data_IF_045095060022
#
_entry.id   IF_045095060022
#
_cell.length_a   1.000
_cell.length_b   1.000
_cell.length_c   1.000
_cell.angle_alpha   90.00
_cell.angle_beta   90.00
_cell.angle_gamma   90.00
#
_symmetry.space_group_name_H-M   'P 1'
#
loop_
_entity.id
_entity.type
_entity.pdbx_description
1 polymer ?
#
# COMPACT_ATOMS: atom_id res chain seq x y z
N UNK A 1 29.24 22.91 39.79
CA UNK A 1 30.49 22.43 39.37
C UNK A 1 30.31 21.83 37.65
N UNK A 2 30.71 22.64 36.70
CA UNK A 2 30.68 21.99 35.63
C UNK A 2 31.25 20.43 34.86
N UNK A 3 30.08 19.45 34.34
CA UNK A 3 30.46 18.80 33.19
C UNK A 3 29.49 18.65 32.38
N UNK A 4 29.52 19.43 31.28
CA UNK A 4 28.82 19.18 30.15
C UNK A 4 29.91 18.71 29.13
N UNK A 5 28.98 17.20 29.18
CA UNK A 5 30.06 16.53 28.85
C UNK A 5 30.59 17.12 26.93
N UNK A 6 31.55 17.13 26.71
CA UNK A 6 32.15 17.01 25.61
C UNK A 6 32.06 15.71 24.94
N UNK A 7 30.71 15.60 24.18
CA UNK A 7 30.49 14.43 23.55
C UNK A 7 31.40 14.66 22.18
N UNK A 8 32.42 14.00 21.85
CA UNK A 8 32.90 13.98 20.31
C UNK A 8 32.25 13.97 19.82
N UNK A 9 32.55 14.74 18.59
CA UNK A 9 31.28 14.33 16.61
C UNK A 9 30.90 13.33 16.33
N UNK A 10 31.87 12.22 16.88
CA UNK A 10 31.70 10.61 16.74
C UNK A 10 30.37 10.07 17.91
N UNK A 11 30.83 10.60 19.05
CA UNK A 11 29.67 10.25 19.87
C UNK A 11 28.45 11.12 19.41
N UNK A 12 28.09 11.89 18.99
CA UNK A 12 26.94 12.79 18.39
C UNK A 12 26.27 12.01 17.71
N UNK A 13 27.03 11.81 16.53
CA UNK A 13 26.38 11.27 15.08
C UNK A 13 26.13 9.94 15.66
N UNK A 14 26.50 9.15 16.65
CA UNK A 14 26.54 7.75 16.81
C UNK A 14 25.26 7.66 17.75
N UNK A 15 24.76 8.52 18.24
CA UNK A 15 23.45 9.28 18.71
C UNK A 15 22.68 9.25 17.82
N UNK A 16 22.63 10.30 17.21
CA UNK A 16 21.71 10.49 15.86
C UNK A 16 21.45 9.62 15.12
N UNK A 17 22.27 8.48 15.13
CA UNK A 17 21.95 7.20 13.75
C UNK A 17 21.37 6.39 15.05
N UNK A 18 21.46 6.73 16.03
CA UNK A 18 20.78 5.05 17.04
C UNK A 18 19.35 5.39 16.96
N UNK A 19 18.59 4.06 16.98
CA UNK A 19 17.74 4.05 17.44
C UNK A 19 16.68 5.40 18.69
N UNK A 20 15.46 5.69 18.52
CA UNK A 20 14.94 6.36 19.55
C UNK A 20 14.50 5.76 20.81
N UNK A 21 14.45 4.39 20.57
CA UNK A 21 14.59 3.68 21.87
C UNK A 21 15.55 2.61 21.99
N UNK A 22 15.67 2.45 23.15
CA UNK A 22 16.95 0.87 23.32
C UNK A 22 15.49 -0.46 22.96
N UNK A 23 16.42 -1.47 22.05
CA UNK A 23 15.72 -2.60 22.04
C UNK A 23 15.41 -3.50 22.84
N UNK A 24 14.46 -4.23 22.95
CA UNK A 24 14.01 -5.26 24.07
C UNK A 24 15.50 -6.01 23.93
N UNK A 25 15.54 -7.12 24.88
CA UNK A 25 16.19 -7.85 25.30
C UNK A 25 16.58 -8.88 24.24
N UNK A 26 17.53 -9.03 23.68
CA UNK A 26 18.25 -10.20 22.53
C UNK A 26 17.64 -9.68 21.30
N UNK A 27 16.64 -8.30 20.67
CA UNK A 27 16.37 -7.96 19.55
C UNK A 27 17.24 -7.09 19.11
N UNK A 28 18.29 -7.67 18.37
CA UNK A 28 19.06 -6.12 17.29
C UNK A 28 18.03 -5.72 16.28
N UNK A 29 17.87 -4.47 16.15
CA UNK A 29 16.86 -3.51 15.09
C UNK A 29 17.25 -3.88 14.03
N UNK A 30 16.80 -4.21 13.08
CA UNK A 30 17.04 -4.29 11.59
C UNK A 30 16.57 -3.15 11.22
N UNK A 31 18.05 -2.17 11.05
CA UNK A 31 17.46 -1.14 10.37
C UNK A 31 17.51 -0.97 8.87
N UNK A 32 17.78 -2.14 8.32
CA UNK A 32 17.85 -2.71 6.84
C UNK A 32 16.29 -2.82 6.77
N UNK A 33 15.24 -1.89 6.09
CA UNK A 33 14.22 -2.05 5.63
C UNK A 33 13.55 -3.42 5.10
N UNK A 34 12.16 -4.11 5.09
CA UNK A 34 11.77 -5.47 4.75
C UNK A 34 12.53 -5.78 3.35
N UNK A 35 13.19 -6.28 3.48
CA UNK A 35 14.28 -7.46 2.53
C UNK A 35 13.67 -8.53 2.11
N UNK A 36 12.53 -8.91 3.08
CA UNK A 36 12.03 -10.26 2.29
C UNK A 36 11.13 -9.55 0.98
N UNK A 37 10.12 -8.81 0.71
CA UNK A 37 9.31 -8.29 -0.31
C UNK A 37 10.33 -8.21 -1.54
N UNK A 38 11.13 -7.33 -1.68
CA UNK A 38 11.99 -7.05 -2.86
C UNK A 38 13.02 -8.06 -3.12
N UNK A 39 13.36 -9.08 -2.33
CA UNK A 39 13.63 -10.18 -2.25
C UNK A 39 13.10 -11.14 -3.16
N UNK A 40 12.00 -11.11 -2.50
CA UNK A 40 10.97 -12.16 -3.65
C UNK A 40 10.63 -12.14 -4.60
N UNK A 41 10.53 -10.21 -4.51
CA UNK A 41 10.51 -10.03 -6.14
C UNK A 41 11.60 -10.15 -7.08
N UNK A 42 12.72 -10.10 -6.62
CA UNK A 42 14.05 -9.69 -6.93
C UNK A 42 14.25 -11.43 -7.21
N UNK A 43 14.11 -12.45 -6.60
CA UNK A 43 13.98 -13.66 -6.61
C UNK A 43 12.92 -14.27 -8.08
N UNK A 44 12.15 -13.59 -7.89
CA UNK A 44 11.03 -14.18 -9.17
C UNK A 44 11.28 -13.58 -10.75
N UNK A 45 12.16 -11.76 -10.41
CA UNK A 45 12.43 -11.72 -11.83
C UNK A 45 13.85 -12.12 -12.31
N UNK A 46 14.41 -12.49 -11.03
CA UNK A 46 16.15 -13.20 -11.57
C UNK A 46 15.74 -14.54 -12.44
N UNK A 47 14.88 -15.12 -11.66
CA UNK A 47 14.06 -16.97 -12.05
C UNK A 47 13.29 -16.86 -13.84
N UNK A 48 12.63 -15.31 -14.14
CA UNK A 48 12.18 -15.31 -15.66
C UNK A 48 13.10 -15.08 -16.65
N UNK A 49 14.30 -13.78 -15.88
CA UNK A 49 15.48 -13.89 -16.89
C UNK A 49 16.24 -15.23 -17.20
N UNK A 50 15.99 -16.20 -16.22
CA UNK A 50 17.24 -17.22 -16.19
C UNK A 50 16.45 -18.42 -17.75
N UNK A 51 15.02 -18.56 -17.18
CA UNK A 51 14.29 -18.89 -17.73
C UNK A 51 14.21 -18.32 -19.63
N UNK A 52 14.45 -17.32 -19.51
CA UNK A 52 14.34 -16.27 -21.31
C UNK A 52 15.78 -16.61 -21.50
N UNK A 53 17.07 -16.43 -20.86
CA UNK A 53 18.17 -16.52 -21.34
C UNK A 53 18.66 -18.12 -22.04
N UNK A 54 18.16 -18.98 -21.14
CA UNK A 54 18.29 -20.48 -21.47
C UNK A 54 17.46 -20.80 -23.01
N UNK A 55 16.10 -20.27 -23.06
CA UNK A 55 15.29 -20.68 -24.60
C UNK A 55 15.92 -19.69 -25.20
N UNK A 56 16.22 -18.60 -25.19
CA UNK A 56 17.72 -18.08 -26.24
C UNK A 56 18.64 -18.93 -26.93
N UNK A 57 19.35 -19.36 -26.05
CA UNK A 57 20.84 -20.17 -25.66
C UNK A 57 20.14 -21.39 -26.51
N UNK A 58 18.76 -21.97 -26.40
CA UNK A 58 18.79 -23.20 -26.86
C UNK A 58 18.26 -22.84 -28.53
N UNK A 59 17.35 -22.07 -28.98
CA UNK A 59 17.31 -21.65 -29.80
C UNK A 59 18.48 -21.43 -31.17
N UNK A 60 19.23 -20.39 -30.38
CA UNK A 60 20.74 -20.35 -30.98
C UNK A 60 21.47 -21.71 -31.43
N UNK A 61 21.71 -22.51 -30.48
CA UNK A 61 22.71 -23.70 -30.06
C UNK A 61 21.60 -24.81 -31.63
N UNK A 62 20.23 -24.75 -31.20
CA UNK A 62 19.55 -25.82 -32.59
C UNK A 62 19.55 -24.76 -34.00
N UNK A 63 19.98 -23.24 -34.26
CA UNK A 63 20.01 -23.14 -35.40
C UNK A 63 21.33 -23.21 -35.96
N UNK A 64 22.24 -22.98 -34.87
CA UNK A 64 24.20 -22.59 -35.60
C UNK A 64 24.81 -24.51 -35.38
N UNK A 65 23.90 -24.84 -34.54
CA UNK A 65 24.55 -26.30 -34.89
C UNK A 65 24.11 -27.82 -35.52
N UNK A 66 22.66 -27.74 -35.16
CA UNK A 66 21.50 -28.51 -35.99
C UNK A 66 21.63 -28.29 -37.12
N UNK A 67 21.02 -26.84 -37.48
CA UNK A 67 20.65 -26.47 -38.72
C UNK A 67 21.32 -26.14 -39.91
N UNK A 68 22.91 -25.52 -39.30
CA UNK A 68 24.10 -25.10 -39.65
C UNK A 68 23.61 -24.09 -41.09
N UNK A 69 23.19 -22.87 -40.70
CA UNK A 69 22.74 -21.83 -41.42
C UNK A 69 22.78 -20.49 -40.68
N UNK A 70 23.64 -19.97 -40.29
CA UNK A 70 24.36 -18.78 -39.38
C UNK A 70 23.66 -17.78 -40.46
N UNK A 71 22.53 -17.04 -40.45
CA UNK A 71 21.94 -16.13 -41.11
C UNK A 71 21.79 -14.94 -40.23
N UNK A 72 22.40 -13.49 -40.94
CA UNK A 72 23.09 -12.38 -40.56
C UNK A 72 21.37 -11.88 -39.62
N UNK A 73 20.46 -12.28 -39.16
CA UNK A 73 19.28 -12.08 -38.69
C UNK A 73 19.53 -13.08 -36.84
N UNK A 74 19.95 -13.66 -36.92
CA UNK A 74 20.32 -14.22 -35.45
C UNK A 74 21.29 -13.23 -34.81
N UNK A 75 21.93 -12.46 -35.53
CA UNK A 75 23.14 -11.36 -34.86
C UNK A 75 22.32 -10.15 -34.29
N UNK A 76 21.14 -9.53 -34.72
CA UNK A 76 20.43 -8.64 -34.30
C UNK A 76 19.48 -9.65 -33.03
N UNK A 77 19.29 -10.43 -33.03
CA UNK A 77 18.62 -11.34 -32.02
C UNK A 77 18.92 -10.73 -30.88
N UNK A 78 20.53 -11.47 -30.53
CA UNK A 78 21.15 -10.75 -29.36
C UNK A 78 21.75 -9.65 -29.11
N UNK A 79 21.81 -8.46 -29.74
CA UNK A 79 21.68 -7.00 -29.72
C UNK A 79 20.73 -6.46 -29.23
N UNK A 80 19.75 -6.77 -29.76
CA UNK A 80 18.31 -6.01 -29.50
C UNK A 80 17.63 -6.48 -27.95
N UNK A 81 17.87 -7.65 -27.77
CA UNK A 81 17.14 -8.73 -26.54
C UNK A 81 17.56 -8.00 -25.39
N UNK A 82 18.85 -8.12 -25.03
CA UNK A 82 19.56 -8.03 -23.79
C UNK A 82 19.53 -6.13 -23.01
N UNK A 83 19.88 -5.27 -24.04
CA UNK A 83 19.88 -3.69 -23.46
C UNK A 83 17.88 -3.75 -23.65
N UNK A 84 17.61 -4.71 -24.39
CA UNK A 84 15.44 -4.32 -24.09
C UNK A 84 15.02 -4.45 -23.04
N UNK A 85 15.32 -6.15 -23.21
CA UNK A 85 15.13 -6.56 -21.70
C UNK A 85 15.95 -5.94 -20.20
N UNK A 86 16.91 -4.69 -19.99
CA UNK A 86 17.40 -4.17 -19.02
C UNK A 86 16.78 -2.95 -18.48
N UNK A 87 16.08 -2.30 -19.83
CA UNK A 87 15.58 -1.22 -20.71
C UNK A 87 13.67 -1.39 -20.03
N UNK A 88 13.99 -2.77 -20.51
CA UNK A 88 12.24 -3.46 -19.91
C UNK A 88 12.01 -3.59 -18.54
N UNK A 89 12.94 -4.12 -17.90
CA UNK A 89 13.14 -4.36 -16.41
C UNK A 89 13.23 -2.99 -15.87
N UNK A 90 13.97 -1.72 -15.62
CA UNK A 90 14.01 -0.74 -15.31
C UNK A 90 12.31 0.09 -15.50
N UNK A 91 11.66 -0.24 -17.07
CA UNK A 91 10.45 0.60 -17.49
C UNK A 91 9.39 -0.17 -16.33
N UNK A 92 9.73 -1.71 -15.93
CA UNK A 92 8.72 -2.20 -15.19
C UNK A 92 8.74 -2.16 -13.57
N UNK A 93 9.81 -1.71 -13.28
CA UNK A 93 10.28 -1.07 -12.11
C UNK A 93 10.08 -0.05 -12.10
N UNK A 94 10.09 0.74 -12.62
CA UNK A 94 9.17 2.17 -12.92
C UNK A 94 8.04 2.22 -12.96
N UNK A 95 7.23 1.64 -13.95
CA UNK A 95 5.84 1.62 -13.86
C UNK A 95 5.45 0.96 -12.84
N UNK A 96 5.77 -0.19 -12.00
CA UNK A 96 5.52 -0.88 -10.95
C UNK A 96 5.53 0.32 -9.70
N UNK A 97 6.65 1.06 -9.70
CA UNK A 97 6.66 1.73 -8.77
C UNK A 97 5.54 3.41 -8.88
N UNK A 98 5.48 3.78 -10.05
CA UNK A 98 4.66 5.07 -9.94
C UNK A 98 3.11 3.91 -10.01
N UNK A 99 2.89 3.21 -10.59
CA UNK A 99 1.75 2.37 -10.67
C UNK A 99 0.83 2.26 -9.45
N UNK A 100 2.32 1.91 -8.31
CA UNK A 100 1.52 1.44 -6.87
C UNK A 100 0.98 3.01 -6.59
N UNK A 101 1.66 3.76 -6.24
CA UNK A 101 1.51 4.66 -5.61
C UNK A 101 0.21 5.35 -6.04
N UNK A 102 0.29 5.67 -7.37
CA UNK A 102 -1.50 6.01 -7.76
C UNK A 102 -2.55 4.91 -7.39
N UNK A 103 -2.56 3.93 -7.71
CA UNK A 103 -3.44 2.43 -6.93
C UNK A 103 -3.63 3.07 -5.49
N UNK A 104 -2.62 3.49 -4.84
CA UNK A 104 -3.13 3.76 -3.39
C UNK A 104 -3.58 5.10 -2.94
N UNK A 105 -3.51 5.87 -3.83
CA UNK A 105 -3.87 7.06 -3.62
C UNK A 105 -5.32 7.04 -4.11
N UNK A 106 -5.80 6.61 -5.34
CA UNK A 106 -7.33 6.12 -5.96
C UNK A 106 -7.84 5.02 -5.19
N UNK A 107 -7.50 4.06 -4.62
CA UNK A 107 -7.72 2.87 -3.02
C UNK A 107 -8.32 4.01 -2.74
N UNK A 108 -8.18 5.25 -1.73
CA UNK A 108 -8.72 6.02 -0.37
C UNK A 108 -9.61 6.18 -1.36
N UNK A 109 -9.78 7.21 -2.42
CA UNK A 109 -11.33 7.37 -3.02
C UNK A 109 -11.88 6.77 -3.10
N UNK A 110 -12.21 5.76 -3.80
CA UNK A 110 -13.03 4.51 -4.15
C UNK A 110 -13.43 3.79 -2.41
N UNK A 111 -12.58 3.76 -1.49
CA UNK A 111 -12.88 3.26 -0.66
C UNK A 111 -13.86 4.29 0.51
N UNK A 112 -13.34 5.67 0.19
CA UNK A 112 -14.46 7.10 0.95
C UNK A 112 -16.01 7.03 0.22
N UNK A 113 -15.57 6.37 -1.04
CA UNK A 113 -16.86 6.81 -2.10
C UNK A 113 -17.92 5.73 -1.76
N UNK A 114 -17.64 4.36 -1.52
CA UNK A 114 -18.44 3.11 -0.93
C UNK A 114 -19.10 3.38 0.73
N UNK A 115 -18.39 3.91 1.46
CA UNK A 115 -18.73 3.88 2.80
C UNK A 115 -19.60 5.43 2.68
N UNK A 116 -19.68 6.27 2.16
CA UNK A 116 -20.30 7.41 1.84
C UNK A 116 -22.18 7.24 1.49
N UNK A 117 -22.00 6.19 0.35
CA UNK A 117 -22.73 5.52 -0.55
C UNK A 117 -24.12 4.77 0.98
N UNK A 118 -23.21 3.65 1.24
CA UNK A 118 -23.18 3.00 2.89
C UNK A 118 -23.91 4.13 3.36
N UNK A 119 -23.99 4.61 3.80
CA UNK A 119 -24.24 5.84 5.17
C UNK A 119 -25.39 6.36 4.37
N UNK A 120 -25.63 7.10 3.41
CA UNK A 120 -26.97 7.40 2.81
C UNK A 120 -27.71 6.68 2.33
N UNK A 121 -27.25 5.16 2.10
CA UNK A 121 -28.44 4.09 2.04
C UNK A 121 -29.23 4.12 3.82
N UNK A 122 -28.11 3.81 4.41
CA UNK A 122 -28.58 3.95 6.06
C UNK A 122 -29.70 5.00 6.29
N UNK A 123 -29.41 6.40 5.82
CA UNK A 123 -29.92 7.42 6.11
C UNK A 123 -31.05 7.51 5.40
N UNK A 124 -31.15 6.93 4.35
CA UNK A 124 -32.84 6.82 3.29
C UNK A 124 -33.49 5.84 4.09
N UNK A 125 -33.08 4.64 4.39
CA UNK A 125 -34.33 3.19 4.59
C UNK A 125 -34.70 3.92 6.23
N UNK A 126 -33.69 4.41 7.19
CA UNK A 126 -34.26 4.18 8.29
C UNK A 126 -34.49 5.47 9.26
N UNK A 127 -34.33 6.50 8.11
CA UNK A 127 -35.00 8.12 8.57
C UNK A 127 -35.94 8.64 7.53
N UNK A 128 -36.69 7.98 7.05
CA UNK A 128 -37.61 8.71 6.19
C UNK A 128 -38.75 9.49 7.25
N UNK A 129 -39.09 10.54 6.77
CA UNK A 129 -39.56 11.24 7.12
C UNK A 129 -39.38 12.22 8.41
N UNK A 130 -38.43 11.69 9.43
CA UNK A 130 -37.81 12.66 10.63
C UNK A 130 -36.11 12.18 10.74
N UNK A 131 -35.44 13.59 10.97
CA UNK A 131 -34.20 13.94 11.23
C UNK A 131 -33.89 13.41 12.82
N UNK A 132 -33.78 12.13 13.16
CA UNK A 132 -33.54 11.85 14.22
C UNK A 132 -32.28 11.90 14.86
N UNK A 133 -32.11 11.54 15.98
CA UNK A 133 -30.80 11.23 15.98
C UNK A 133 -29.11 10.39 15.55
N UNK A 134 -30.35 9.45 14.77
CA UNK A 134 -29.65 8.65 14.00
C UNK A 134 -28.99 9.00 12.51
N UNK A 135 -29.88 10.14 12.13
CA UNK A 135 -29.76 11.28 11.16
C UNK A 135 -28.13 11.58 11.35
N UNK A 136 -27.80 12.35 12.20
CA UNK A 136 -27.23 13.32 12.50
C UNK A 136 -25.54 12.35 13.16
N UNK A 137 -25.95 10.89 13.53
CA UNK A 137 -24.97 10.27 13.79
C UNK A 137 -24.24 10.07 12.41
N UNK A 138 -25.21 9.03 11.55
CA UNK A 138 -24.97 8.70 10.10
C UNK A 138 -23.84 10.27 9.45
N UNK A 139 -24.44 11.66 9.18
CA UNK A 139 -24.18 12.21 9.01
C UNK A 139 -22.82 13.06 9.27
N UNK A 140 -22.04 12.56 10.92
CA UNK A 140 -20.94 12.77 11.91
C UNK A 140 -20.14 11.82 11.05
N UNK A 141 -20.57 10.26 10.92
CA UNK A 141 -19.48 9.42 10.22
C UNK A 141 -19.25 9.49 8.63
N UNK A 142 -19.77 10.41 8.06
CA UNK A 142 -19.41 10.95 6.92
C UNK A 142 -18.41 11.83 6.91
N UNK A 143 -18.57 12.89 7.01
CA UNK A 143 -17.80 13.85 7.45
C UNK A 143 -16.93 13.15 8.12
N UNK A 144 -16.46 12.54 8.79
CA UNK A 144 -15.46 12.29 9.47
C UNK A 144 -14.78 11.42 8.76
N UNK A 145 -15.41 10.21 8.02
CA UNK A 145 -14.41 9.31 7.05
C UNK A 145 -13.89 10.30 5.94
N UNK A 146 -14.65 11.60 5.47
CA UNK A 146 -13.85 12.39 4.45
C UNK A 146 -12.79 13.18 5.05
N UNK A 147 -12.40 13.40 6.60
CA UNK A 147 -11.94 14.39 7.00
C UNK A 147 -10.31 13.75 6.80
N UNK A 148 -10.78 12.21 7.18
CA UNK A 148 -9.44 11.07 7.24
C UNK A 148 -9.29 11.02 5.96
N UNK A 149 -9.56 10.13 5.28
CA UNK A 149 -9.26 10.04 3.53
C UNK A 149 -8.60 11.79 2.96
N UNK A 150 -9.00 12.59 3.39
CA UNK A 150 -8.79 13.80 2.74
C UNK A 150 -7.11 14.14 3.68
N UNK A 151 -6.74 14.08 4.46
CA UNK A 151 -6.22 14.10 5.49
C UNK A 151 -4.74 13.01 5.11
N UNK A 152 -5.47 11.51 4.37
CA UNK A 152 -4.30 10.88 4.11
C UNK A 152 -3.91 11.08 2.95
N UNK A 153 -4.99 11.81 2.39
CA UNK A 153 -4.52 11.89 0.77
C UNK A 153 -3.38 13.33 1.09
N UNK A 154 -3.54 14.14 1.43
CA UNK A 154 -2.54 15.35 1.43
C UNK A 154 -1.14 14.72 2.06
N UNK A 155 -1.14 13.90 2.90
CA UNK A 155 -0.03 13.32 4.07
C UNK A 155 0.79 12.47 2.81
N UNK A 156 -0.16 11.62 1.81
CA UNK A 156 0.42 11.07 0.84
C UNK A 156 1.32 12.08 -0.11
N UNK A 157 0.83 12.88 -0.55
CA UNK A 157 1.15 13.86 -1.69
C UNK A 157 2.21 14.94 -1.18
N UNK A 158 2.13 14.93 0.36
CA UNK A 158 3.31 15.78 0.91
C UNK A 158 4.23 15.24 1.56
N UNK A 159 4.34 13.65 1.59
CA UNK A 159 4.92 13.29 2.19
C UNK A 159 6.81 12.98 2.09
N UNK A 160 6.99 13.43 1.15
CA UNK A 160 8.37 13.72 0.73
C UNK A 160 8.77 15.15 0.35
N UNK A 161 10.10 15.61 0.62
CA UNK A 161 10.59 16.84 -0.42
C UNK A 161 11.93 16.53 -0.76
N UNK A 162 11.60 16.43 -2.40
CA UNK A 162 10.99 16.40 -3.12
C UNK A 162 10.33 15.38 -3.31
N UNK A 163 9.01 15.56 -3.28
CA UNK A 163 8.30 14.98 -4.00
C UNK A 163 8.70 13.66 -4.90
N UNK A 164 9.64 14.14 -5.73
CA UNK A 164 10.06 12.97 -6.61
C UNK A 164 10.27 11.57 -5.89
N UNK A 165 11.04 11.90 -4.62
CA UNK A 165 11.42 11.03 -3.72
C UNK A 165 10.43 9.96 -3.22
N UNK A 166 8.95 10.11 -3.15
CA UNK A 166 7.94 9.05 -2.95
C UNK A 166 7.86 8.20 -3.55
N UNK A 167 8.17 8.54 -4.94
CA UNK A 167 8.12 7.06 -5.92
C UNK A 167 9.07 7.09 -6.96
N UNK A 168 10.06 7.67 -6.75
CA UNK A 168 11.77 7.12 -7.07
C UNK A 168 12.44 6.28 -6.29
N UNK A 169 12.38 5.65 -5.87
CA UNK A 169 13.97 4.46 -4.58
C UNK A 169 15.11 4.78 -5.37
N UNK A 170 15.21 4.88 -5.79
CA UNK A 170 16.82 5.33 -6.36
C UNK A 170 17.42 6.78 -5.84
N UNK A 171 16.55 8.02 -6.32
CA UNK A 171 17.22 9.44 -5.47
C UNK A 171 17.02 9.10 -3.94
N UNK A 172 18.46 9.10 -3.85
CA UNK A 172 19.08 9.66 -2.53
C UNK A 172 19.01 10.79 -1.50
N UNK A 173 19.10 11.84 -2.58
CA UNK A 173 18.42 13.10 -1.94
C UNK A 173 17.46 13.40 -1.73
N UNK A 174 17.34 14.17 -0.69
CA UNK A 174 16.12 14.53 -0.53
C UNK A 174 15.87 13.81 1.54
N UNK A 175 14.17 14.32 1.84
CA UNK A 175 13.86 13.70 3.08
C UNK A 175 12.56 13.61 3.03
N UNK A 176 12.37 12.47 3.63
CA UNK A 176 10.43 11.88 4.02
C UNK A 176 10.69 12.14 5.40
N UNK A 177 9.90 13.67 5.85
CA UNK A 177 9.54 13.32 7.26
C UNK A 177 8.68 12.79 7.64
N UNK A 178 8.01 11.93 7.08
CA UNK A 178 6.79 10.64 7.42
C UNK A 178 6.88 9.51 6.99
N UNK A 179 6.79 8.80 7.95
CA UNK A 179 6.95 7.53 8.05
C UNK A 179 6.08 6.88 7.51
N UNK A 180 5.68 6.84 6.09
CA UNK A 180 4.33 5.88 5.43
C UNK A 180 4.52 4.54 5.71
N UNK A 181 5.30 3.34 6.14
CA UNK A 181 4.58 2.55 7.18
C UNK A 181 3.85 2.74 8.52
N UNK A 182 4.56 3.30 9.18
CA UNK A 182 3.14 3.70 9.88
C UNK A 182 2.07 4.50 9.97
N UNK A 183 2.45 5.75 8.66
CA UNK A 183 1.01 6.01 8.51
C UNK A 183 -0.04 4.61 8.09
N UNK A 184 0.33 3.93 7.27
CA UNK A 184 -0.79 2.79 6.40
C UNK A 184 -0.78 1.79 7.73
N UNK A 185 0.02 1.43 8.37
CA UNK A 185 -0.54 0.66 10.02
C UNK A 185 -1.47 1.64 10.57
N UNK A 186 -1.64 3.02 10.56
CA UNK A 186 -2.64 3.91 11.05
C UNK A 186 -4.10 3.97 10.90
N UNK A 187 -3.68 4.17 9.46
CA UNK A 187 -4.90 4.14 8.54
C UNK A 187 -5.70 2.70 8.11
N UNK A 188 -4.77 1.90 7.94
CA UNK A 188 -4.97 0.29 8.22
C UNK A 188 -6.02 0.26 9.17
N UNK A 189 -5.77 0.34 10.37
CA UNK A 189 -6.38 0.17 11.46
C UNK A 189 -7.63 1.38 11.73
N UNK A 190 -7.42 2.43 11.83
CA UNK A 190 -8.56 3.13 11.59
C UNK A 190 -9.80 2.72 10.63
N UNK A 191 -9.54 2.57 9.42
CA UNK A 191 -10.20 1.92 8.07
C UNK A 191 -11.37 0.30 8.53
N UNK A 192 -10.50 -0.48 9.43
CA UNK A 192 -11.08 -1.31 10.27
C UNK A 192 -11.99 -0.88 11.22
N UNK A 193 -11.78 -0.08 11.97
CA UNK A 193 -12.78 0.31 12.94
C UNK A 193 -13.25 1.22 12.47
N UNK A 194 -13.64 1.95 11.47
CA UNK A 194 -14.67 2.53 10.45
C UNK A 194 -15.70 1.47 9.68
N UNK A 195 -15.10 0.66 9.59
CA UNK A 195 -15.93 -0.67 8.75
C UNK A 195 -16.64 -1.04 10.05
N UNK A 196 -16.62 -1.45 11.32
CA UNK A 196 -16.43 -1.93 12.03
C UNK A 196 -18.01 -1.26 12.84
N UNK A 197 -17.55 0.15 12.99
CA UNK A 197 -18.57 1.26 13.26
C UNK A 197 -19.75 1.52 12.64
N UNK A 198 -19.54 1.26 10.88
CA UNK A 198 -20.70 1.26 9.99
C UNK A 198 -21.93 0.03 10.02
N UNK A 199 -20.78 -0.88 10.51
CA UNK A 199 -21.84 -2.52 10.79
C UNK A 199 -22.43 -2.27 11.91
N UNK A 200 -21.71 -1.59 12.53
CA UNK A 200 -22.58 -2.03 14.27
C UNK A 200 -23.63 -1.19 14.24
N UNK A 201 -23.38 -0.16 13.13
CA UNK A 201 -24.60 1.06 13.22
C UNK A 201 -25.89 0.51 13.25
N UNK A 202 -26.39 -0.12 12.19
CA UNK A 202 -28.10 -0.47 12.11
C UNK A 202 -28.44 -1.55 13.25
N UNK A 203 -27.23 -2.23 13.66
CA UNK A 203 -27.68 -3.16 14.22
C UNK A 203 -28.24 -2.98 15.62
N UNK A 204 -27.87 -1.85 16.24
CA UNK A 204 -28.15 -1.07 17.41
C UNK A 204 -29.84 -0.47 17.23
N UNK A 205 -30.14 -0.02 16.11
CA UNK A 205 -31.22 0.01 16.04
C UNK A 205 -32.25 -1.10 15.61
N UNK A 206 -31.55 -1.99 14.82
CA UNK A 206 -32.57 -3.43 14.41
C UNK A 206 -32.93 -4.05 15.97
N UNK A 207 -31.88 -4.50 17.18
CA UNK A 207 -32.18 -4.76 18.26
C UNK A 207 -32.90 -4.09 19.39
N UNK A 208 -33.44 -2.82 18.88
CA UNK A 208 -34.54 -1.65 19.61
C UNK A 208 -35.77 -2.23 18.63
N UNK A 209 -35.68 -2.59 17.92
CA UNK A 209 -37.08 -3.14 17.24
C UNK A 209 -37.52 -3.94 17.15
N UNK A 210 -38.75 -4.07 17.35
CA UNK A 210 -39.56 -5.25 17.74
C UNK A 210 -40.13 -6.14 16.43
N UNK A 211 -38.92 -6.62 15.99
CA UNK A 211 -38.94 -7.88 15.02
C UNK A 211 -39.09 -9.51 15.69
N UNK A 212 -39.38 -10.29 14.39
CA UNK A 212 -39.19 -11.53 14.63
C UNK A 212 -37.86 -12.00 14.18
N UNK A 213 -37.00 -13.11 14.82
CA UNK A 213 -35.65 -12.83 15.01
C UNK A 213 -35.42 -13.82 13.82
N UNK A 214 -35.78 -14.35 13.18
CA UNK A 214 -35.68 -14.76 11.42
C UNK A 214 -35.76 -14.00 10.60
N UNK A 215 -36.30 -12.92 10.62
CA UNK A 215 -36.57 -11.24 9.72
C UNK A 215 -34.96 -10.52 10.11
N UNK A 216 -34.56 -10.72 11.44
CA UNK A 216 -33.31 -10.31 12.25
C UNK A 216 -32.37 -11.21 11.76
N UNK A 217 -31.89 -11.80 11.46
CA UNK A 217 -30.98 -12.98 11.25
C UNK A 217 -30.91 -12.78 9.51
N UNK A 218 -31.93 -12.26 8.53
CA UNK A 218 -31.57 -12.48 7.39
C UNK A 218 -31.29 -11.05 6.96
N UNK A 219 -31.70 -10.13 7.25
CA UNK A 219 -31.45 -8.68 7.36
C UNK A 219 -29.12 -8.39 7.71
N UNK A 220 -28.90 -9.13 8.76
CA UNK A 220 -27.72 -9.72 9.85
C UNK A 220 -27.09 -10.26 8.74
N UNK A 221 -27.28 -11.00 7.84
CA UNK A 221 -26.75 -12.09 7.08
C UNK A 221 -26.87 -11.08 5.84
N UNK A 222 -27.50 -10.37 5.09
CA UNK A 222 -27.35 -9.62 3.93
C UNK A 222 -26.10 -8.39 4.16
N UNK A 223 -26.15 -7.80 5.44
CA UNK A 223 -24.58 -6.98 5.38
C UNK A 223 -23.56 -7.39 5.51
N UNK A 224 -23.69 -8.84 6.17
CA UNK A 224 -22.42 -9.66 6.28
C UNK A 224 -21.78 -10.08 5.15
N UNK A 225 -22.83 -10.33 4.52
CA UNK A 225 -22.31 -11.04 2.92
C UNK A 225 -22.02 -10.17 2.06
N UNK A 226 -22.19 -8.53 2.06
CA UNK A 226 -21.78 -7.54 1.00
C UNK A 226 -20.59 -6.86 1.84
N UNK A 227 -19.70 -7.82 2.70
CA UNK A 227 -18.44 -7.75 2.91
C UNK A 227 -17.47 -8.38 2.71
N UNK A 228 -17.52 -9.22 2.23
CA UNK A 228 -16.97 -10.93 1.96
C UNK A 228 -16.82 -11.11 0.47
#
# INVERSE_FOLDING_TARGET
>A
MNSSTQQTPASLEALLNGPALQPPNGVVPDFTGPRRLTQVMLAVELLFLLCTTIAVLVRLYTKLIINRKGTLEDRESLFTTLPLQFLADHLVLCTISWGLHIISILNGCIVLTIKASILLQYVTIFSIGERKWFFWTCHTFIWLNVVFYATCFFMEIFSCKPIAKAWDPFMTTGSCPINVKYLNIAASSINVISDLAILLLPQGIIWKLNMNASKRLGVSLIFAAALL
#
